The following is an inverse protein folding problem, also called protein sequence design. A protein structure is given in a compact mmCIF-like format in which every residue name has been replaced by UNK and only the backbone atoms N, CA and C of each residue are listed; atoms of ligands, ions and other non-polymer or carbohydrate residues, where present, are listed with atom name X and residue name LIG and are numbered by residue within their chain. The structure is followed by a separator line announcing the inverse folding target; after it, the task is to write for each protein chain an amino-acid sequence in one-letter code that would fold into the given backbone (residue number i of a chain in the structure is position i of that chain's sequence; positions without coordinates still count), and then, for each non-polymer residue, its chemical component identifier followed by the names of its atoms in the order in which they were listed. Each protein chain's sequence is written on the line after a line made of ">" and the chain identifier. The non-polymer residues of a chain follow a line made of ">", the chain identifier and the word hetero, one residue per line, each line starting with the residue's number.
data_IF_620337851234
#
_entry.id   IF_620337851234
#
_cell.length_a   1.000
_cell.length_b   1.000
_cell.length_c   1.000
_cell.angle_alpha   90.00
_cell.angle_beta   90.00
_cell.angle_gamma   90.00
#
_symmetry.space_group_name_H-M   'P 1'
#
loop_
_entity.id
_entity.type
_entity.pdbx_description
1 polymer ?
#
# COMPACT_ATOMS: atom_id res chain seq x y z
N UNK A 1 26.25 -4.85 -20.41
CA UNK A 1 26.18 -6.06 -20.63
C UNK A 1 24.40 -5.66 -20.26
N UNK A 2 24.07 -6.44 -20.67
CA UNK A 2 22.29 -6.33 -20.26
C UNK A 2 22.13 -7.36 -18.95
N UNK A 3 22.24 -6.63 -17.98
CA UNK A 3 22.19 -7.02 -16.76
C UNK A 3 20.74 -7.54 -16.26
N UNK A 4 20.69 -8.99 -16.65
CA UNK A 4 19.52 -10.30 -16.20
C UNK A 4 19.05 -9.61 -14.78
N UNK A 5 17.33 -9.60 -14.51
CA UNK A 5 16.83 -9.77 -13.40
C UNK A 5 16.81 -10.78 -12.35
N UNK A 6 17.75 -10.90 -11.01
CA UNK A 6 18.03 -11.62 -10.30
C UNK A 6 16.22 -12.04 -9.56
N UNK A 7 16.22 -13.46 -9.23
CA UNK A 7 15.14 -13.45 -8.66
C UNK A 7 15.14 -14.61 -7.05
N UNK A 8 14.88 -13.93 -5.74
CA UNK A 8 14.93 -14.99 -4.71
C UNK A 8 13.80 -14.78 -4.19
N UNK A 9 13.42 -16.21 -3.94
CA UNK A 9 12.15 -16.46 -2.37
C UNK A 9 12.60 -16.02 -1.66
N UNK A 10 11.42 -15.40 -0.27
CA UNK A 10 12.12 -15.24 0.87
C UNK A 10 10.80 -14.58 1.59
N UNK A 11 11.15 -14.38 2.69
CA UNK A 11 9.77 -14.01 3.67
C UNK A 11 10.00 -12.53 3.43
N UNK A 12 8.97 -11.38 3.72
CA UNK A 12 9.67 -9.97 3.71
C UNK A 12 9.82 -9.59 4.95
N UNK A 13 9.72 -10.26 6.16
CA UNK A 13 10.37 -10.26 7.63
C UNK A 13 11.74 -10.58 7.48
N UNK A 14 12.27 -11.74 6.20
CA UNK A 14 13.55 -12.23 6.47
C UNK A 14 14.25 -11.92 5.10
N UNK A 15 14.57 -10.88 4.42
CA UNK A 15 15.37 -10.66 3.22
C UNK A 15 16.38 -11.27 3.57
N UNK A 16 17.03 -12.01 2.05
CA UNK A 16 18.28 -12.77 2.09
C UNK A 16 19.23 -11.97 1.21
N UNK A 17 19.15 -10.43 1.92
CA UNK A 17 20.28 -9.60 1.41
C UNK A 17 21.05 -9.07 2.45
N UNK A 18 22.14 -8.62 2.65
CA UNK A 18 23.04 -7.67 3.46
C UNK A 18 22.31 -6.49 3.26
N UNK A 19 22.68 -6.09 4.65
CA UNK A 19 22.75 -4.50 4.79
C UNK A 19 23.04 -3.59 3.94
N UNK A 20 22.80 -2.43 3.65
CA UNK A 20 22.94 -1.50 2.89
C UNK A 20 23.41 -1.76 1.57
N UNK A 21 22.52 -2.89 0.95
CA UNK A 21 22.82 -3.51 -0.49
C UNK A 21 22.11 -2.72 -1.74
N UNK A 22 21.14 -2.05 -1.20
CA UNK A 22 19.82 -1.40 -2.23
C UNK A 22 20.02 0.07 -2.12
N UNK A 23 20.33 0.73 -3.35
CA UNK A 23 20.03 2.31 -2.99
C UNK A 23 18.14 2.40 -3.19
N UNK A 24 17.89 1.20 -4.08
CA UNK A 24 16.10 1.89 -4.07
C UNK A 24 15.45 0.19 -3.36
N UNK A 25 14.48 0.56 -2.76
CA UNK A 25 13.46 -0.86 -2.61
C UNK A 25 12.15 -0.21 -3.28
N UNK A 26 11.28 -1.19 -3.44
CA UNK A 26 10.33 -0.69 -4.34
C UNK A 26 8.92 -1.99 -3.72
N UNK A 27 8.03 -1.36 -3.11
CA UNK A 27 7.23 -2.65 -2.78
C UNK A 27 5.71 -1.53 -3.46
N UNK A 28 5.31 -2.81 -3.81
CA UNK A 28 3.50 -2.40 -4.93
C UNK A 28 2.26 -3.16 -4.77
N UNK A 29 1.45 -2.95 -3.93
CA UNK A 29 0.84 -3.75 -3.23
C UNK A 29 0.73 -5.16 -2.85
N UNK A 30 1.47 -5.38 -2.12
CA UNK A 30 1.94 -6.34 -1.32
C UNK A 30 1.89 -6.14 0.48
N UNK A 31 1.81 -4.94 0.63
CA UNK A 31 1.68 -4.86 2.11
C UNK A 31 0.09 -5.12 3.21
N UNK A 32 -0.72 -5.08 2.28
CA UNK A 32 -1.82 -5.52 2.53
C UNK A 32 -2.39 -6.97 2.76
N UNK A 33 -1.25 -8.25 2.02
CA UNK A 33 -1.33 -9.19 2.33
C UNK A 33 -0.55 -9.94 3.59
N UNK A 34 0.48 -8.58 4.25
CA UNK A 34 1.60 -8.84 5.12
C UNK A 34 0.72 -8.92 6.52
N UNK A 35 0.59 -9.86 7.01
CA UNK A 35 -0.20 -9.36 8.68
C UNK A 35 0.60 -8.73 9.90
N UNK A 36 1.94 -8.72 9.53
CA UNK A 36 2.49 -7.88 10.45
C UNK A 36 3.85 -7.24 9.35
N UNK A 37 3.40 -5.93 9.92
CA UNK A 37 3.60 -5.21 8.46
C UNK A 37 5.29 -4.52 9.06
N UNK A 38 5.55 -4.49 10.53
CA UNK A 38 6.79 -4.02 11.31
C UNK A 38 7.92 -4.33 10.99
N UNK A 39 8.36 -6.05 11.06
CA UNK A 39 9.21 -6.68 10.37
C UNK A 39 9.71 -6.07 9.29
N UNK A 40 8.45 -6.26 8.61
CA UNK A 40 8.93 -6.20 6.91
C UNK A 40 9.48 -4.31 6.42
N UNK A 41 8.82 -3.66 7.31
CA UNK A 41 9.42 -2.52 6.87
C UNK A 41 10.72 -2.09 8.19
N UNK A 42 10.85 -2.94 8.95
CA UNK A 42 12.38 -2.93 9.16
C UNK A 42 13.66 -3.76 8.08
N UNK A 43 12.93 -4.68 7.23
CA UNK A 43 14.09 -5.44 6.79
C UNK A 43 14.52 -4.32 5.29
N UNK A 44 13.13 -4.07 5.37
CA UNK A 44 13.42 -3.04 3.91
C UNK A 44 14.42 -1.63 4.24
N UNK A 45 14.33 -0.95 5.56
CA UNK A 45 14.94 -0.02 6.26
C UNK A 45 16.93 -0.82 6.57
N UNK A 46 16.77 -2.25 6.65
CA UNK A 46 18.07 -2.56 6.94
C UNK A 46 18.54 -3.10 5.48
N UNK A 47 18.28 -3.50 4.47
CA UNK A 47 18.84 -3.49 3.05
C UNK A 47 18.69 -2.27 2.61
N UNK A 48 18.80 -1.05 2.64
CA UNK A 48 18.45 -0.16 1.83
C UNK A 48 19.89 0.31 2.46
N UNK A 49 20.33 1.45 1.61
CA UNK A 49 21.78 1.82 1.67
C UNK A 49 21.56 3.44 2.77
N UNK A 50 21.98 4.13 2.92
CA UNK A 50 22.03 5.04 3.71
C UNK A 50 21.86 6.31 2.17
N UNK A 51 20.84 7.44 2.64
CA UNK A 51 19.89 8.01 0.89
C UNK A 51 19.47 7.18 0.46
N UNK A 52 19.18 5.92 0.70
CA UNK A 52 18.58 4.66 -0.19
C UNK A 52 16.79 5.42 -0.11
N UNK A 53 16.61 5.10 -1.16
CA UNK A 53 14.82 5.27 -1.31
C UNK A 53 13.84 3.96 -1.35
N UNK A 54 12.84 4.16 -0.39
CA UNK A 54 11.93 3.29 -0.20
C UNK A 54 10.48 3.69 -1.01
N UNK A 55 10.27 2.94 -2.05
CA UNK A 55 8.97 3.30 -2.90
C UNK A 55 7.84 2.62 -2.93
N UNK A 56 6.98 3.01 -1.61
CA UNK A 56 6.01 2.17 -1.70
C UNK A 56 4.56 2.38 -2.07
N UNK A 57 4.13 1.97 -2.77
CA UNK A 57 2.86 1.52 -3.44
C UNK A 57 2.06 1.08 -3.19
N UNK A 58 0.62 1.56 -2.56
CA UNK A 58 -0.67 0.28 -1.86
C UNK A 58 -1.75 1.13 -2.30
N UNK A 59 -3.09 0.32 -2.00
CA UNK A 59 -4.09 0.30 -1.83
C UNK A 59 -4.25 1.37 -0.91
N UNK A 60 -5.24 2.58 -1.48
CA UNK A 60 -5.24 3.69 -0.24
C UNK A 60 -6.16 3.11 1.02
N UNK A 61 -5.45 3.34 2.45
CA UNK A 61 -6.33 2.90 3.45
C UNK A 61 -7.54 3.39 3.86
N UNK A 62 -7.99 4.37 3.72
CA UNK A 62 -9.69 5.04 3.44
C UNK A 62 -10.36 4.39 2.63
N UNK A 63 -9.83 3.77 1.16
CA UNK A 63 -10.83 2.82 0.91
C UNK A 63 -11.15 1.29 1.09
N UNK A 64 -9.81 0.97 1.57
CA UNK A 64 -9.97 -0.36 2.09
C UNK A 64 -10.76 -0.82 3.49
N UNK A 65 -10.97 0.42 4.45
CA UNK A 65 -11.52 0.34 5.62
C UNK A 65 -12.94 -0.58 5.70
N UNK A 66 -12.93 -1.59 6.54
CA UNK A 66 -14.17 -2.52 6.11
C UNK A 66 -15.23 -1.89 5.87
N UNK A 67 -16.45 -2.29 5.61
CA UNK A 67 -17.83 -1.66 5.46
C UNK A 67 -17.90 -0.46 4.90
N UNK A 68 -16.52 -0.31 4.17
CA UNK A 68 -16.48 1.20 3.16
C UNK A 68 -17.21 0.77 1.95
N UNK A 69 -18.25 1.47 1.15
CA UNK A 69 -18.69 1.17 -0.27
C UNK A 69 -19.34 2.29 -0.50
N UNK A 70 -19.94 2.34 -1.76
CA UNK A 70 -21.13 3.25 -1.92
C UNK A 70 -21.88 3.12 -1.43
N UNK A 71 -23.02 4.69 -1.24
CA UNK A 71 -24.29 3.90 -0.90
C UNK A 71 -25.05 5.15 -1.62
N UNK A 72 -26.15 4.76 -2.07
CA UNK A 72 -27.28 5.71 -3.22
C UNK A 72 -28.62 6.41 -1.96
N UNK A 73 -28.50 7.29 -1.94
CA UNK A 73 -29.72 7.79 -1.12
C UNK A 73 -30.46 7.69 -2.13
N UNK A 74 -31.67 7.10 -2.32
CA UNK A 74 -33.26 7.37 -2.84
C UNK A 74 -33.75 8.53 -2.57
N UNK A 75 -34.06 9.10 -1.31
CA UNK A 75 -34.60 10.01 -1.01
C UNK A 75 -33.95 11.60 -1.40
N UNK A 76 -32.82 11.44 -1.32
CA UNK A 76 -31.70 13.11 -1.76
C UNK A 76 -31.37 13.02 -2.96
N UNK A 77 -31.83 11.93 -3.75
CA UNK A 77 -31.10 11.33 -4.83
C UNK A 77 -29.30 12.14 -5.31
N UNK A 78 -28.72 11.34 -3.95
CA UNK A 78 -27.31 11.22 -4.15
C UNK A 78 -26.91 10.07 -4.02
N UNK A 79 -25.23 9.88 -4.62
CA UNK A 79 -24.44 8.82 -3.95
C UNK A 79 -23.49 9.56 -3.26
N UNK A 80 -22.86 8.66 -2.16
CA UNK A 80 -21.71 8.99 -1.72
C UNK A 80 -21.18 7.75 -1.24
N UNK A 81 -19.73 7.78 -0.94
CA UNK A 81 -18.91 6.77 -0.12
C UNK A 81 -19.04 6.96 1.32
N UNK A 82 -19.38 5.75 1.92
CA UNK A 82 -19.16 5.44 3.25
C UNK A 82 -17.76 5.22 3.62
N UNK A 83 -17.52 5.35 4.46
CA UNK A 83 -16.33 5.18 5.29
C UNK A 83 -16.61 4.34 6.04
N UNK A 84 -16.45 3.01 6.33
CA UNK A 84 -16.34 1.79 7.94
C UNK A 84 -15.62 2.43 8.71
N UNK A 85 -15.30 1.51 9.53
CA UNK A 85 -14.65 2.19 11.01
C UNK A 85 -13.26 1.67 10.42
N UNK A 86 -12.86 2.39 9.70
CA UNK A 86 -10.93 2.91 9.70
C UNK A 86 -10.33 2.89 10.79
N UNK A 87 -10.56 3.24 11.83
CA UNK A 87 -9.04 3.31 12.55
C UNK A 87 -9.01 1.88 13.34
N UNK A 88 -9.84 0.91 13.27
CA UNK A 88 -9.84 -0.65 13.47
C UNK A 88 -9.17 -1.08 12.56
N UNK A 89 -8.24 -1.98 13.08
CA UNK A 89 -7.42 -2.99 12.10
C UNK A 89 -8.46 -4.49 11.68
N UNK A 90 -8.34 -4.77 10.86
CA UNK A 90 -8.94 -5.62 10.38
C UNK A 90 -8.26 -7.00 9.71
N UNK A 91 -8.66 -8.11 9.21
CA UNK A 91 -8.47 -9.07 8.33
C UNK A 91 -9.54 -9.62 7.77
N UNK A 92 -9.36 -9.15 6.06
CA UNK A 92 -10.52 -9.84 5.68
C UNK A 92 -9.86 -10.98 4.50
N UNK A 93 -10.32 -12.41 4.21
CA UNK A 93 -9.83 -13.05 3.07
C UNK A 93 -10.70 -12.92 2.07
N UNK A 94 -10.27 -12.60 0.72
CA UNK A 94 -10.49 -12.56 -0.68
C UNK A 94 -9.78 -13.40 -1.10
N UNK A 95 -11.09 -14.65 -1.96
CA UNK A 95 -10.89 -15.33 -3.00
C UNK A 95 -10.79 -14.84 -4.54
N UNK A 96 -9.27 -14.40 -4.92
CA UNK A 96 -8.50 -13.64 -6.18
C UNK A 96 -9.08 -14.59 -7.60
N UNK A 97 -9.19 -15.94 -6.68
CA UNK A 97 -9.23 -16.87 -8.21
C UNK A 97 -9.94 -18.37 -7.76
N UNK A 98 -10.70 -19.03 -8.28
CA UNK A 98 -11.21 -20.33 -7.79
C UNK A 98 -10.10 -21.16 -6.50
N UNK A 99 -10.35 -21.23 -5.26
CA UNK A 99 -9.47 -22.05 -4.58
C UNK A 99 -7.85 -21.46 -3.98
N UNK A 100 -7.85 -19.98 -4.63
CA UNK A 100 -6.78 -18.99 -4.01
C UNK A 100 -7.15 -17.96 -3.44
N UNK A 101 -7.29 -17.77 -2.18
CA UNK A 101 -7.44 -17.12 -1.07
C UNK A 101 -6.15 -16.00 -0.59
N UNK A 102 -6.44 -15.14 -0.50
CA UNK A 102 -5.29 -14.34 0.54
C UNK A 102 -5.90 -13.56 1.77
N UNK A 103 -5.58 -13.15 2.71
CA UNK A 103 -5.80 -12.14 3.72
C UNK A 103 -5.40 -10.81 3.14
N UNK A 104 -6.42 -10.28 3.51
CA UNK A 104 -6.44 -8.70 2.90
C UNK A 104 -6.33 -7.87 4.72
N UNK A 105 -5.61 -7.21 4.97
CA UNK A 105 -5.36 -6.85 6.25
C UNK A 105 -5.50 -5.47 6.10
N UNK A 106 -7.05 -4.59 6.57
CA UNK A 106 -6.49 -3.26 6.70
C UNK A 106 -5.78 -2.45 7.61
N UNK A 107 -5.11 -1.34 7.59
CA UNK A 107 -4.57 -0.73 8.64
C UNK A 107 -4.88 1.34 8.30
N UNK A 108 -4.91 1.44 9.33
CA UNK A 108 -4.66 3.14 9.28
C UNK A 108 -3.19 3.62 8.74
N UNK A 109 -3.23 4.43 7.97
CA UNK A 109 -2.26 5.07 7.25
C UNK A 109 -1.16 5.45 8.53
N UNK A 110 -1.80 5.53 9.59
CA UNK A 110 -0.70 6.18 10.63
C UNK A 110 0.08 5.37 11.05
N UNK A 111 -0.15 3.89 10.65
CA UNK A 111 0.42 2.57 11.64
C UNK A 111 1.39 2.79 10.26
N UNK A 112 1.43 2.54 9.35
CA UNK A 112 1.97 2.50 8.06
C UNK A 112 3.38 3.78 8.33
N UNK A 113 3.29 4.98 8.13
CA UNK A 113 3.55 5.91 8.57
C UNK A 113 4.95 5.80 10.14
N UNK A 114 4.30 5.58 11.14
CA UNK A 114 4.92 5.66 12.13
C UNK A 114 5.74 4.44 12.33
N UNK A 115 5.39 2.97 11.56
CA UNK A 115 6.39 2.13 11.63
C UNK A 115 7.65 2.95 10.70
N UNK A 116 7.67 2.89 9.18
CA UNK A 116 8.53 3.92 8.30
C UNK A 116 9.44 4.78 9.00
N UNK A 117 8.76 5.53 9.72
CA UNK A 117 9.56 7.23 10.44
C UNK A 117 10.38 6.26 11.99
N UNK A 118 9.65 5.07 12.45
CA UNK A 118 10.59 4.51 13.71
C UNK A 118 11.61 3.89 13.56
N UNK A 119 12.03 3.36 11.78
CA UNK A 119 13.11 2.52 10.96
C UNK A 119 13.96 4.05 10.11
N UNK A 120 14.04 5.10 10.40
CA UNK A 120 14.45 6.04 9.85
C UNK A 120 14.26 6.50 8.30
N UNK A 121 13.31 6.08 7.47
CA UNK A 121 12.25 5.84 6.96
C UNK A 121 11.53 7.21 6.57
N UNK A 122 11.81 8.24 6.36
CA UNK A 122 11.21 9.18 6.61
C UNK A 122 10.45 9.93 5.06
N UNK A 123 9.41 10.08 5.09
CA UNK A 123 8.61 10.01 3.42
C UNK A 123 9.12 11.93 3.23
N UNK A 124 9.35 11.73 2.02
CA UNK A 124 9.97 13.16 1.01
C UNK A 124 8.81 13.34 0.02
N UNK A 125 7.77 12.31 -0.35
CA UNK A 125 6.70 12.68 -1.31
C UNK A 125 5.58 11.61 -0.52
N UNK A 126 4.38 12.20 -1.34
CA UNK A 126 3.42 11.45 -1.32
C UNK A 126 2.26 12.01 -2.48
N UNK A 127 1.52 11.19 -2.89
CA UNK A 127 0.88 11.01 -4.05
C UNK A 127 -0.31 10.14 -3.54
N UNK A 128 -1.81 10.97 -4.15
CA UNK A 128 -2.78 10.00 -4.27
C UNK A 128 -3.37 10.00 -5.57
N UNK A 129 -2.92 9.48 -6.99
CA UNK A 129 -3.02 9.20 -8.03
C UNK A 129 -4.40 9.41 -8.20
N UNK A 130 -4.68 10.08 -8.81
CA UNK A 130 -6.57 9.92 -9.54
C UNK A 130 -6.03 8.96 -11.02
N UNK A 131 -7.16 7.94 -11.05
CA UNK A 131 -7.48 7.06 -12.29
C UNK A 131 -7.56 7.70 -13.29
N UNK A 132 -6.30 7.02 -14.15
CA UNK A 132 -6.42 7.12 -15.72
C UNK A 132 -7.93 7.29 -16.88
N UNK A 133 -8.02 8.27 -17.49
CA UNK A 133 -9.26 8.64 -18.07
C UNK A 133 -9.61 7.20 -19.16
N UNK A 134 -8.73 6.66 -19.22
CA UNK A 134 -9.26 5.27 -19.80
C UNK A 134 -9.64 4.15 -19.25
N UNK A 135 -9.38 4.34 -17.87
CA UNK A 135 -9.91 3.11 -16.50
C UNK A 135 -11.13 3.82 -16.24
N UNK A 136 -11.35 5.19 -16.15
CA UNK A 136 -12.97 5.97 -15.79
C UNK A 136 -13.78 5.76 -16.97
N UNK A 137 -13.38 5.72 -18.25
CA UNK A 137 -13.96 5.59 -19.26
C UNK A 137 -14.60 3.89 -19.29
N UNK A 138 -14.48 2.95 -18.65
CA UNK A 138 -14.99 1.26 -18.40
C UNK A 138 -16.69 1.50 -17.71
N UNK A 139 -16.57 2.11 -16.78
CA UNK A 139 -17.86 2.10 -15.74
C UNK A 139 -18.10 3.04 -15.62
N UNK A 140 -19.33 3.47 -15.31
CA UNK A 140 -20.06 4.97 -14.65
C UNK A 140 -19.24 4.76 -13.29
N UNK A 141 -19.36 3.84 -12.35
CA UNK A 141 -18.86 3.71 -11.26
C UNK A 141 -17.66 4.17 -10.90
N UNK A 142 -16.60 4.10 -12.21
CA UNK A 142 -15.14 4.43 -11.85
C UNK A 142 -15.15 5.91 -11.95
N UNK A 143 -15.96 6.47 -12.85
CA UNK A 143 -16.27 7.54 -12.50
C UNK A 143 -16.45 8.51 -11.40
N UNK A 144 -17.49 8.23 -10.83
CA UNK A 144 -18.54 8.63 -9.67
C UNK A 144 -16.28 8.66 -7.99
N UNK A 145 -15.87 7.63 -8.91
CA UNK A 145 -14.89 7.00 -7.85
C UNK A 145 -13.57 8.15 -8.15
N UNK A 146 -13.79 8.71 -9.09
CA UNK A 146 -12.37 9.57 -9.68
C UNK A 146 -12.03 10.57 -8.05
N UNK A 147 -13.30 11.12 -7.76
CA UNK A 147 -12.74 11.95 -6.56
C UNK A 147 -12.42 11.34 -5.16
N UNK A 148 -12.36 9.72 -4.85
CA UNK A 148 -11.96 9.17 -3.66
C UNK A 148 -10.50 8.63 -4.21
N UNK A 149 -9.64 8.30 -3.28
CA UNK A 149 -8.60 7.99 -3.54
C UNK A 149 -8.21 6.94 -3.04
N UNK A 150 -7.79 5.94 -4.28
CA UNK A 150 -8.19 4.80 -4.63
C UNK A 150 -6.45 4.02 -4.17
N UNK A 151 -5.35 4.49 -4.15
CA UNK A 151 -4.31 4.49 -4.39
C UNK A 151 -3.24 5.21 -3.91
N UNK A 152 -2.34 5.03 -3.14
CA UNK A 152 -1.50 5.55 -2.18
C UNK A 152 0.11 5.35 -2.82
N UNK A 153 0.80 6.37 -3.09
CA UNK A 153 2.19 6.04 -3.69
C UNK A 153 3.09 6.86 -2.10
N UNK A 154 4.13 6.45 -1.65
CA UNK A 154 4.82 7.17 -0.79
C UNK A 154 6.28 7.06 -1.03
N UNK A 155 7.30 8.11 -1.54
CA UNK A 155 8.42 7.81 -1.20
C UNK A 155 8.97 8.38 -0.26
N UNK A 156 10.00 7.52 0.56
CA UNK A 156 10.42 7.62 2.13
C UNK A 156 12.21 7.65 1.62
N UNK A 157 12.92 8.41 2.24
CA UNK A 157 14.29 7.92 2.26
C UNK A 157 15.03 7.80 3.21
N UNK A 158 15.95 6.89 3.17
CA UNK A 158 16.48 6.05 4.89
C UNK A 158 17.52 7.11 5.24
N UNK A 159 17.07 7.54 6.20
CA UNK A 159 18.35 8.97 7.00
C UNK A 159 19.17 8.19 8.16
N UNK A 160 20.46 8.69 7.49
CA UNK A 160 21.56 7.90 8.55
C UNK A 160 21.40 7.96 9.81
N UNK A 161 21.42 7.19 10.66
CA UNK A 161 21.46 7.04 12.47
C UNK A 161 22.68 7.45 13.05
#
# INVERSE_FOLDING_TARGET
>A
RAGGVAYARANADALPFRDASFDAVVVCLVFEHIADHRPAIAEIARVLAPDGRFVFFLNHPLLQAPDSGWVIDHVLDEQYWRIGPYLVEDVTIEELAPGVELPFVHRPLSQYVNAMASRGLLIERMEEPMPPEGFLAKAQEYRDAATIPRLLLMVARKVPR
#
